data_IF_619971112547
#
_entry.id   IF_619971112547
#
_cell.length_a   1.000
_cell.length_b   1.000
_cell.length_c   1.000
_cell.angle_alpha   90.00
_cell.angle_beta   90.00
_cell.angle_gamma   90.00
#
_symmetry.space_group_name_H-M   'P 1'
#
loop_
_entity.id
_entity.type
_entity.pdbx_description
1 polymer ?
#
# COMPACT_ATOMS: atom_id res chain seq x y z
N UNK A 1 -2.38 20.96 9.20
CA UNK A 1 -2.32 19.63 8.54
C UNK A 1 -3.77 18.87 8.60
N UNK A 2 -3.41 17.78 7.35
CA UNK A 2 -4.49 17.21 6.91
C UNK A 2 -4.96 16.50 8.00
N UNK A 3 -6.09 15.63 8.38
CA UNK A 3 -6.70 14.29 9.16
C UNK A 3 -5.78 13.22 8.96
N UNK A 4 -5.37 13.45 7.47
CA UNK A 4 -4.84 11.92 6.74
C UNK A 4 -3.15 11.70 7.32
N UNK A 5 -2.43 13.19 7.52
CA UNK A 5 -1.39 13.14 8.39
C UNK A 5 -1.21 12.50 9.95
N UNK A 6 -2.05 13.10 10.53
CA UNK A 6 -2.14 12.64 12.08
C UNK A 6 -2.86 11.01 12.10
N UNK A 7 -3.56 11.15 11.23
CA UNK A 7 -3.91 9.24 11.33
C UNK A 7 -2.87 8.50 11.05
N UNK A 8 -2.20 8.66 10.08
CA UNK A 8 -0.94 8.47 9.52
C UNK A 8 -0.09 8.18 10.80
N UNK A 9 0.20 9.42 11.37
CA UNK A 9 1.62 9.28 12.11
C UNK A 9 1.27 8.21 13.36
N UNK A 10 -0.10 8.33 13.85
CA UNK A 10 -0.52 7.45 15.19
C UNK A 10 -1.11 5.76 14.55
N UNK A 11 -0.76 5.57 13.35
CA UNK A 11 -0.86 4.42 12.94
C UNK A 11 0.91 4.01 12.61
N UNK A 12 1.45 4.45 12.10
CA UNK A 12 2.89 4.50 11.73
C UNK A 12 3.65 3.96 12.75
N UNK A 13 3.91 3.65 14.16
CA UNK A 13 3.89 3.58 14.77
C UNK A 13 3.45 1.78 15.53
N UNK A 14 2.00 1.31 15.03
CA UNK A 14 1.49 0.21 15.15
C UNK A 14 2.06 -0.75 14.28
N UNK A 15 2.14 -0.06 12.87
CA UNK A 15 2.60 -0.76 11.58
C UNK A 15 3.98 -0.78 11.91
N UNK A 16 5.10 -0.17 12.30
CA UNK A 16 6.10 -0.34 12.59
C UNK A 16 6.58 -1.19 13.80
N UNK A 17 5.74 -1.49 14.47
CA UNK A 17 5.66 -2.67 15.94
C UNK A 17 5.82 -4.04 14.85
N UNK A 18 4.37 -4.08 14.53
CA UNK A 18 4.05 -5.45 13.62
C UNK A 18 4.70 -5.53 12.80
N UNK A 19 5.62 -4.69 11.50
CA UNK A 19 6.34 -5.00 10.64
C UNK A 19 8.16 -5.14 11.36
N UNK A 20 8.57 -5.27 12.58
CA UNK A 20 9.35 -5.57 12.89
C UNK A 20 10.05 -7.24 13.13
N UNK A 21 9.90 -7.41 11.45
CA UNK A 21 10.13 -8.61 10.95
C UNK A 21 11.91 -8.85 10.24
N UNK A 22 12.61 -10.00 10.51
CA UNK A 22 13.63 -10.17 9.56
C UNK A 22 14.16 -9.21 8.82
N UNK A 23 12.99 -9.30 7.89
CA UNK A 23 12.98 -9.26 6.23
C UNK A 23 12.05 -7.67 5.97
N UNK A 24 12.54 -6.57 7.53
CA UNK A 24 11.84 -5.89 7.10
C UNK A 24 12.05 -4.98 6.03
N UNK A 25 13.05 -4.72 5.11
CA UNK A 25 13.10 -4.01 4.04
C UNK A 25 12.15 -4.91 2.64
N UNK A 26 12.44 -5.96 2.74
CA UNK A 26 11.10 -6.22 1.82
C UNK A 26 9.77 -6.18 1.90
N UNK A 27 9.66 -6.89 3.22
CA UNK A 27 8.24 -6.24 3.40
C UNK A 27 7.98 -5.09 2.87
N UNK A 28 8.52 -3.55 3.65
CA UNK A 28 8.29 -2.51 3.16
C UNK A 28 7.97 -2.42 1.71
N UNK A 29 9.23 -2.76 0.74
CA UNK A 29 9.38 -3.05 -0.46
C UNK A 29 7.88 -3.15 -0.98
N UNK A 30 7.40 -4.61 -0.95
CA UNK A 30 6.24 -4.90 -1.24
C UNK A 30 4.83 -4.61 -0.60
N UNK A 31 5.06 -3.59 0.33
CA UNK A 31 3.55 -3.46 0.70
C UNK A 31 3.44 -2.09 0.00
N UNK A 32 4.49 -1.23 0.02
CA UNK A 32 4.79 -0.23 -0.88
C UNK A 32 4.57 -0.04 -2.45
N UNK A 33 4.70 -1.21 -3.09
CA UNK A 33 4.27 -2.12 -4.33
C UNK A 33 2.78 -2.31 -4.29
N UNK A 34 2.54 -2.51 -3.23
CA UNK A 34 0.90 -3.10 -2.75
C UNK A 34 -0.08 -1.84 -2.70
N UNK A 35 0.33 -0.37 -2.72
CA UNK A 35 -0.30 0.37 -2.03
C UNK A 35 -0.06 1.35 -3.96
N UNK A 36 0.91 1.10 -4.42
CA UNK A 36 1.22 1.53 -5.64
C UNK A 36 0.21 1.13 -6.75
N UNK A 37 0.05 -0.15 -6.89
CA UNK A 37 -0.63 -1.25 -7.71
C UNK A 37 -2.28 -0.89 -7.11
N UNK A 38 -2.69 -0.37 -6.52
CA UNK A 38 -3.94 -0.08 -5.74
C UNK A 38 -3.89 1.47 -6.54
N UNK A 39 -3.42 2.69 -6.18
CA UNK A 39 -3.21 3.82 -6.74
C UNK A 39 -3.55 3.87 -8.64
N UNK A 40 -2.84 3.01 -8.83
CA UNK A 40 -3.02 2.39 -10.29
C UNK A 40 -4.39 1.83 -11.02
N UNK A 41 -5.06 1.42 -10.03
CA UNK A 41 -6.53 1.43 -10.04
C UNK A 41 -7.32 1.65 -11.34
N UNK A 42 -6.52 2.96 -11.76
CA UNK A 42 -7.51 3.34 -13.44
C UNK A 42 -6.51 3.51 -14.16
N UNK A 43 -4.87 2.87 -13.89
CA UNK A 43 -3.94 2.93 -14.96
C UNK A 43 -3.34 3.89 -15.43
N UNK A 44 -2.84 5.16 -14.36
CA UNK A 44 -2.13 6.20 -14.33
C UNK A 44 -2.26 7.02 -13.18
N UNK A 45 -1.08 7.32 -12.60
CA UNK A 45 -0.89 7.96 -11.64
C UNK A 45 0.23 8.92 -12.00
N UNK A 46 -0.44 10.45 -11.78
CA UNK A 46 0.79 11.56 -11.75
C UNK A 46 0.78 11.87 -10.85
N UNK A 47 1.81 13.21 -11.23
CA UNK A 47 2.73 13.62 -10.16
C UNK A 47 2.45 13.78 -8.97
N UNK A 48 1.54 14.66 -8.54
CA UNK A 48 0.79 14.48 -7.18
C UNK A 48 0.33 13.52 -6.39
N UNK A 49 -0.13 12.50 -7.27
CA UNK A 49 -0.45 11.34 -6.99
C UNK A 49 0.79 10.82 -6.25
N UNK A 50 1.42 10.46 -7.14
CA UNK A 50 3.30 10.28 -7.01
C UNK A 50 4.30 10.68 -5.80
N UNK A 51 3.82 12.45 -5.62
CA UNK A 51 3.91 12.91 -4.36
C UNK A 51 3.55 12.36 -3.20
N UNK A 52 2.27 12.63 -2.81
CA UNK A 52 1.60 11.56 -1.74
C UNK A 52 2.00 10.85 -1.59
N UNK A 53 2.00 9.31 -2.27
CA UNK A 53 2.93 8.12 -2.19
C UNK A 53 4.50 8.19 -1.72
N UNK A 54 4.85 8.86 -2.17
CA UNK A 54 6.47 9.09 -1.60
C UNK A 54 6.31 9.63 -0.01
N UNK A 55 6.03 11.03 0.45
CA UNK A 55 5.36 11.65 1.77
C UNK A 55 4.80 10.10 2.58
N UNK A 56 3.79 9.72 1.90
CA UNK A 56 3.23 8.87 2.88
C UNK A 56 4.45 7.73 2.99
N UNK A 57 4.95 7.09 2.35
CA UNK A 57 6.22 5.57 2.99
C UNK A 57 7.37 6.27 3.28
N UNK A 58 7.72 7.73 3.11
CA UNK A 58 8.60 7.95 4.12
C UNK A 58 7.96 8.18 5.74
N UNK A 59 6.78 8.91 5.95
CA UNK A 59 6.53 8.69 7.04
C UNK A 59 5.99 7.26 7.88
N UNK A 60 5.26 6.49 7.21
CA UNK A 60 5.12 5.38 7.53
C UNK A 60 5.91 4.47 7.76
N UNK A 61 7.28 4.42 7.18
CA UNK A 61 8.88 3.49 7.56
C UNK A 61 9.22 3.94 8.38
N UNK A 62 9.10 5.57 8.93
CA UNK A 62 9.91 6.41 9.67
C UNK A 62 11.45 5.61 9.72
N UNK A 63 11.92 6.15 8.16
CA UNK A 63 13.14 5.98 7.76
C UNK A 63 13.92 4.84 7.63
N UNK A 64 12.99 3.57 8.33
CA UNK A 64 13.32 2.15 7.42
C UNK A 64 13.54 1.83 6.11
N UNK A 65 13.76 3.09 5.20
CA UNK A 65 13.75 3.29 3.75
C UNK A 65 14.35 4.08 3.30
N UNK A 66 15.38 4.78 3.59
CA UNK A 66 15.90 6.05 3.70
C UNK A 66 17.26 6.12 2.19
N UNK A 67 17.57 4.81 2.28
CA UNK A 67 18.25 4.39 1.25
C UNK A 67 17.68 3.99 -0.25
N UNK A 68 16.20 4.29 -0.13
CA UNK A 68 15.40 4.01 -1.30
C UNK A 68 15.48 5.52 -2.22
N UNK A 69 15.73 5.15 -3.78
CA UNK A 69 15.71 5.59 -4.38
C UNK A 69 13.95 5.91 -5.02
N UNK A 70 13.07 6.31 -3.86
CA UNK A 70 11.84 5.89 -3.86
C UNK A 70 11.05 6.56 -5.72
N UNK A 71 11.26 7.41 -5.84
CA UNK A 71 11.18 7.66 -7.40
C UNK A 71 11.18 6.03 -8.83
N UNK A 72 12.81 6.15 -8.45
CA UNK A 72 13.33 5.05 -9.46
C UNK A 72 12.42 3.88 -8.86
N UNK A 73 12.13 3.53 -7.60
CA UNK A 73 11.23 2.25 -7.32
C UNK A 73 9.95 2.30 -7.75
N UNK A 74 9.17 3.39 -7.77
CA UNK A 74 8.02 3.37 -8.15
C UNK A 74 8.07 3.38 -9.64
N UNK A 75 9.03 3.92 -10.05
CA UNK A 75 8.84 3.77 -11.84
C UNK A 75 9.47 2.10 -12.03
N UNK A 76 10.15 1.66 -11.19
CA UNK A 76 10.39 -0.07 -11.30
C UNK A 76 8.86 -0.56 -11.53
N UNK A 77 7.97 0.03 -10.07
CA UNK A 77 7.11 -0.70 -9.53
C UNK A 77 5.68 -0.38 -11.41
N UNK A 78 5.90 0.25 -11.82
CA UNK A 78 4.85 0.66 -13.04
C UNK A 78 5.22 -0.13 -13.95
N UNK A 79 7.44 -0.68 -14.26
CA UNK A 79 7.36 -1.40 -15.20
C UNK A 79 7.55 -2.70 -14.73
N UNK A 80 6.94 -3.31 -14.01
CA UNK A 80 6.54 -4.62 -13.22
C UNK A 80 4.92 -4.52 -13.52
N UNK A 81 4.31 -3.77 -13.33
CA UNK A 81 2.49 -3.84 -13.50
C UNK A 81 2.49 -4.32 -14.94
N UNK A 82 3.29 -3.21 -16.04
CA UNK A 82 3.04 -3.29 -17.51
C UNK A 82 3.62 -4.64 -18.00
N UNK A 83 5.21 -5.24 -17.48
CA UNK A 83 5.69 -6.48 -18.02
C UNK A 83 4.64 -7.83 -17.61
N UNK A 84 4.30 -7.71 -16.45
CA UNK A 84 3.65 -9.08 -15.73
C UNK A 84 1.80 -9.18 -16.13
N UNK A 85 1.45 -7.55 -16.34
CA UNK A 85 0.22 -7.56 -16.42
C UNK A 85 -0.65 -7.40 -15.06
N UNK A 86 -1.61 -6.74 -15.07
CA UNK A 86 -1.96 -6.06 -13.82
C UNK A 86 -2.47 -7.19 -12.56
N UNK A 87 -3.43 -8.35 -13.56
CA UNK A 87 -3.77 -9.13 -12.80
C UNK A 87 -2.43 -10.58 -11.83
N UNK A 88 -1.42 -10.86 -12.60
CA UNK A 88 -0.43 -11.58 -12.09
C UNK A 88 0.19 -10.52 -11.41
N UNK A 89 0.46 -9.52 -11.72
CA UNK A 89 1.25 -8.79 -10.68
C UNK A 89 0.84 -8.41 -9.34
N UNK A 90 -0.63 -8.19 -8.78
CA UNK A 90 -1.10 -8.50 -7.98
C UNK A 90 -1.13 -9.80 -7.28
N UNK A 91 -1.26 -10.73 -8.07
CA UNK A 91 -1.36 -11.73 -6.98
C UNK A 91 0.04 -12.60 -6.80
N UNK A 92 1.17 -11.69 -7.44
CA UNK A 92 2.37 -12.52 -6.93
C UNK A 92 3.15 -11.09 -5.57
N UNK A 93 2.26 -9.89 -5.26
CA UNK A 93 2.57 -9.11 -4.48
C UNK A 93 1.96 -9.77 -3.64
N UNK A 94 0.50 -10.01 -3.86
CA UNK A 94 -0.03 -10.84 -2.69
C UNK A 94 0.14 -12.07 -1.67
N UNK A 95 0.99 -12.82 -3.01
CA UNK A 95 1.44 -13.73 -2.32
C UNK A 95 3.14 -13.45 -1.69
N UNK A 96 3.47 -12.92 -1.98
CA UNK A 96 4.59 -12.32 -1.12
C UNK A 96 4.54 -11.39 0.62
N UNK A 97 3.51 -10.82 0.04
CA UNK A 97 2.99 -10.30 1.49
C UNK A 97 2.60 -11.36 2.54
N UNK A 98 2.22 -12.59 2.19
CA UNK A 98 1.96 -13.65 2.81
C UNK A 98 3.26 -14.01 2.97
N UNK A 99 4.31 -14.47 2.34
CA UNK A 99 5.21 -15.34 2.46
C UNK A 99 6.42 -14.58 3.29
N UNK A 100 5.97 -13.36 3.75
CA UNK A 100 6.45 -12.26 4.62
C UNK A 100 6.43 -12.21 6.12
N UNK A 101 4.87 -13.08 6.37
CA UNK A 101 4.36 -13.32 7.93
C UNK A 101 3.57 -12.37 7.80
N UNK A 102 3.87 -10.98 7.58
CA UNK A 102 2.55 -10.06 8.15
C UNK A 102 1.51 -9.17 7.64
N UNK A 103 0.81 -10.06 6.69
CA UNK A 103 -0.13 -9.70 5.45
C UNK A 103 -0.55 -8.62 6.18
N UNK A 104 -1.74 -8.32 6.74
CA UNK A 104 -2.49 -7.19 7.70
C UNK A 104 -1.75 -5.89 7.52
N UNK A 105 -0.64 -5.89 8.30
CA UNK A 105 -0.01 -4.67 8.49
C UNK A 105 0.80 -4.52 7.46
N UNK A 106 0.70 -4.97 6.18
CA UNK A 106 1.62 -4.88 5.26
C UNK A 106 0.59 -4.06 4.75
N UNK A 107 -1.25 -4.65 4.02
CA UNK A 107 -1.60 -4.03 3.94
C UNK A 107 -2.53 -2.94 4.18
N UNK A 108 -2.53 -3.06 5.41
CA UNK A 108 -2.14 -1.56 6.05
C UNK A 108 -1.26 -0.25 5.68
N UNK A 109 -0.36 -0.57 5.77
CA UNK A 109 0.72 0.20 5.16
C UNK A 109 0.33 0.53 3.71
N UNK A 110 -0.39 -0.38 2.82
CA UNK A 110 -0.63 -0.16 1.07
C UNK A 110 -1.99 0.21 1.02
N UNK A 111 -2.50 0.30 1.63
CA UNK A 111 -3.59 1.16 2.19
C UNK A 111 -3.52 2.50 2.43
N UNK A 112 -2.91 3.18 3.20
CA UNK A 112 -2.38 4.46 3.93
C UNK A 112 -1.46 5.15 2.29
N UNK A 113 -0.59 4.13 2.04
CA UNK A 113 -0.02 4.27 1.15
C UNK A 113 -0.99 4.87 -0.48
N UNK A 114 -1.74 4.38 -0.38
CA UNK A 114 -3.06 4.37 -1.85
C UNK A 114 -3.52 5.82 -1.53
N UNK A 115 -4.28 5.52 0.00
CA UNK A 115 -5.08 6.77 0.18
C UNK A 115 -4.19 8.33 0.41
N UNK A 116 -2.87 8.15 0.13
CA UNK A 116 -2.64 9.57 0.01
C UNK A 116 -2.22 9.92 -1.15
N UNK A 117 -2.39 8.89 -2.56
CA UNK A 117 -2.15 9.95 -3.43
C UNK A 117 -3.52 10.43 -4.31
N UNK A 118 -4.82 10.15 -3.67
CA UNK A 118 -6.05 11.00 -3.63
C UNK A 118 -7.04 10.76 -2.93
N UNK A 119 -6.81 9.48 -2.66
CA UNK A 119 -8.24 8.59 -1.98
C UNK A 119 -8.43 7.26 -2.35
N UNK A 120 -9.05 6.10 -1.82
CA UNK A 120 -9.86 4.70 -2.02
C UNK A 120 -11.03 5.47 -2.87
N UNK A 121 -11.06 4.76 -3.93
CA UNK A 121 -12.29 5.11 -4.61
C UNK A 121 -12.72 3.30 -4.75
N UNK A 122 -13.68 2.56 -5.32
CA UNK A 122 -14.47 2.09 -5.50
C UNK A 122 -13.61 0.92 -6.05
N UNK A 123 -12.66 1.26 -6.85
CA UNK A 123 -11.84 0.17 -7.98
C UNK A 123 -10.57 0.38 -6.94
N UNK A 124 -10.20 1.34 -6.49
CA UNK A 124 -9.27 1.19 -5.89
C UNK A 124 -9.13 0.12 -4.22
N UNK A 125 -10.70 0.71 -4.20
CA UNK A 125 -10.88 -0.52 -2.68
C UNK A 125 -11.31 -2.05 -3.40
N UNK A 126 -11.33 -2.44 -4.82
CA UNK A 126 -11.47 -3.73 -5.40
C UNK A 126 -9.95 -4.34 -5.10
N UNK A 127 -8.55 -3.65 -5.64
CA UNK A 127 -7.02 -3.95 -5.80
C UNK A 127 -7.19 -4.03 -4.46
N UNK A 128 -7.39 -3.69 -3.48
CA UNK A 128 -6.83 -3.90 -1.99
C UNK A 128 -7.80 -5.48 -1.55
N UNK A 129 -8.74 -5.16 -1.92
CA UNK A 129 -9.60 -6.86 -1.31
C UNK A 129 -8.58 -7.65 -2.65
N UNK A 130 -8.51 -7.84 -3.52
CA UNK A 130 -7.84 -8.10 -4.64
C UNK A 130 -6.45 -8.73 -3.79
N UNK A 131 -5.54 -7.68 -3.23
CA UNK A 131 -4.22 -8.03 -2.75
C UNK A 131 -4.81 -8.88 -1.29
N UNK A 132 -5.40 -8.31 -0.58
CA UNK A 132 -5.84 -9.22 0.68
C UNK A 132 -6.60 -10.09 0.79
N UNK A 133 -6.96 -10.86 -0.81
CA UNK A 133 -7.53 -12.15 -1.27
C UNK A 133 -5.95 -13.01 -1.29
N UNK A 134 -5.16 -12.85 -2.00
CA UNK A 134 -3.70 -13.36 -2.51
C UNK A 134 -2.95 -13.95 -1.22
N UNK A 135 -2.90 -12.41 -0.21
CA UNK A 135 -2.52 -12.85 1.08
C UNK A 135 -2.46 -12.97 1.85
N UNK A 136 -4.08 -14.17 2.16
CA UNK A 136 -4.59 -14.67 2.71
C UNK A 136 -5.03 -14.15 4.06
N UNK A 137 -5.81 -12.98 3.36
CA UNK A 137 -6.34 -12.16 5.02
C UNK A 137 -7.93 -12.28 4.20
N UNK A 138 -8.63 -12.19 5.39
CA UNK A 138 -9.90 -12.19 5.58
C UNK A 138 -10.68 -10.84 4.96
N UNK A 139 -11.80 -10.64 3.90
CA UNK A 139 -12.47 -9.69 3.43
C UNK A 139 -13.07 -8.85 4.80
N UNK A 140 -13.43 -9.16 6.05
CA UNK A 140 -13.96 -8.54 6.37
C UNK A 140 -12.46 -7.67 7.35
N UNK A 141 -11.76 -8.70 7.43
CA UNK A 141 -10.04 -8.03 7.86
C UNK A 141 -9.59 -6.52 6.61
N UNK A 142 -9.50 -7.22 5.90
CA UNK A 142 -9.39 -6.28 4.49
C UNK A 142 -10.63 -4.78 4.59
N UNK A 143 -11.30 -4.85 4.71
CA UNK A 143 -12.76 -3.88 5.01
C UNK A 143 -13.01 -3.04 6.59
N UNK A 144 -12.13 -3.47 7.39
CA UNK A 144 -11.83 -2.86 8.25
C UNK A 144 -10.30 -1.99 8.33
N UNK A 145 -9.40 -2.43 7.06
CA UNK A 145 -7.92 -1.97 7.03
C UNK A 145 -8.95 -0.66 6.19
N UNK A 146 -9.77 -0.57 5.31
CA UNK A 146 -10.13 0.29 4.24
C UNK A 146 -10.82 1.33 4.88
N UNK A 147 -11.69 0.97 5.57
CA UNK A 147 -12.10 2.01 6.93
C UNK A 147 -11.17 2.66 7.91
N UNK A 148 -10.23 2.17 8.41
CA UNK A 148 -8.88 2.85 9.08
C UNK A 148 -8.43 3.34 8.51
N UNK A 149 -8.24 3.53 6.78
CA UNK A 149 -7.17 4.63 6.41
C UNK A 149 -8.48 5.77 5.86
N UNK A 150 -9.70 5.57 6.16
CA UNK A 150 -10.68 6.30 5.58
C UNK A 150 -10.71 6.41 4.41
N UNK A 151 -11.34 5.15 3.35
CA UNK A 151 -11.64 5.21 2.56
C UNK A 151 -13.07 5.27 2.45
N UNK A 152 -13.69 6.14 1.67
CA UNK A 152 -15.18 6.48 1.62
C UNK A 152 -16.03 5.45 0.81
N UNK A 153 -16.72 4.31 1.51
CA UNK A 153 -17.40 4.10 0.83
C UNK A 153 -18.13 4.80 0.03
N UNK A 154 -18.08 5.31 -1.40
CA UNK A 154 -18.62 6.09 -2.46
C UNK A 154 -19.81 4.99 -2.81
N UNK A 155 -21.11 5.21 -1.87
CA UNK A 155 -22.28 4.54 -2.70
C UNK A 155 -22.63 5.38 -3.46
N UNK A 156 -22.69 5.74 -4.88
CA UNK A 156 -23.36 5.69 -5.64
C UNK A 156 -23.47 4.79 -7.36
#
# INVERSE_FOLDING_TARGET
>A
MSQTLDAMAKHAEDIMKELKVPDQERLFRVAAEAGYLTALADETVDDEERAGMIRAIEALSKGAVIEWELDSFLDDCAARAKADGKKARLLHVGESLSTLGHPEAALLFAAFVAQASGGIDKKEATIVHALGKAAGVAKDKVAAILKRVGAQATDE
#
